data_IF_935394457799
#
_entry.id   IF_935394457799
#
_cell.length_a   1.000
_cell.length_b   1.000
_cell.length_c   1.000
_cell.angle_alpha   90.00
_cell.angle_beta   90.00
_cell.angle_gamma   90.00
#
_symmetry.space_group_name_H-M   'P 1'
#
loop_
_entity.id
_entity.type
_entity.pdbx_description
1 polymer ?
#
# COMPACT_ATOMS: atom_id res chain seq x y z
N UNK A 1 1.91 3.83 2.17
CA UNK A 1 0.98 5.05 1.52
C UNK A 1 0.03 5.26 2.25
N UNK A 2 -1.05 6.18 2.30
CA UNK A 2 -1.74 6.83 2.81
C UNK A 2 -2.82 6.15 4.06
N UNK A 3 -2.73 6.43 4.97
CA UNK A 3 -3.43 6.03 6.37
C UNK A 3 -5.26 6.11 5.69
N UNK A 4 -5.98 5.29 6.30
CA UNK A 4 -7.68 5.67 5.98
C UNK A 4 -7.76 4.00 5.75
N UNK A 5 -7.04 3.41 5.62
CA UNK A 5 -7.81 1.84 4.59
C UNK A 5 -8.38 0.83 5.80
N UNK A 6 -9.21 0.24 5.40
CA UNK A 6 -10.04 -0.64 6.56
C UNK A 6 -8.70 -1.85 6.71
N UNK A 7 -8.80 -2.65 7.75
CA UNK A 7 -7.58 -3.88 8.05
C UNK A 7 -8.73 -4.10 6.95
N UNK A 8 -9.88 -4.61 6.57
CA UNK A 8 -10.34 -5.61 5.70
C UNK A 8 -10.20 -5.25 3.99
N UNK A 9 -9.69 -4.07 3.44
CA UNK A 9 -9.07 -3.52 2.35
C UNK A 9 -7.11 -4.20 2.29
N UNK A 10 -6.60 -4.19 4.00
CA UNK A 10 -5.24 -4.60 3.81
C UNK A 10 -5.44 -6.21 3.57
N UNK A 11 -6.21 -7.03 4.22
CA UNK A 11 -6.22 -8.11 4.34
C UNK A 11 -6.22 -8.50 2.63
N UNK A 12 -7.13 -8.06 1.79
CA UNK A 12 -7.29 -8.10 0.55
C UNK A 12 -5.86 -7.92 -0.44
N UNK A 13 -5.57 -7.24 0.14
CA UNK A 13 -3.57 -6.26 -0.55
C UNK A 13 -2.99 -7.39 -0.55
N UNK A 14 -2.59 -7.39 1.02
CA UNK A 14 -2.27 -8.68 1.60
C UNK A 14 -1.73 -9.70 0.54
N UNK A 15 -3.17 -10.48 0.51
CA UNK A 15 -3.55 -11.69 -0.44
C UNK A 15 -3.26 -11.94 -1.83
N UNK A 16 -3.49 -10.70 -2.22
CA UNK A 16 -3.19 -10.20 -4.00
C UNK A 16 -1.71 -10.28 -4.24
N UNK A 17 -0.78 -9.55 -3.21
CA UNK A 17 0.04 -9.50 -3.38
C UNK A 17 1.49 -10.85 -3.47
N UNK A 18 0.93 -11.52 -2.60
CA UNK A 18 1.27 -12.98 -2.20
C UNK A 18 0.65 -13.42 -3.71
N UNK A 19 -0.22 -13.63 -3.71
CA UNK A 19 -0.34 -14.74 -5.18
C UNK A 19 0.16 -14.41 -5.99
N UNK A 20 0.33 -12.96 -6.57
CA UNK A 20 1.50 -12.51 -7.81
C UNK A 20 2.59 -13.02 -7.46
N UNK A 21 2.99 -12.94 -6.01
CA UNK A 21 4.92 -13.42 -5.77
C UNK A 21 4.62 -15.24 -6.40
N UNK A 22 3.36 -15.97 -6.20
CA UNK A 22 3.46 -17.19 -6.10
C UNK A 22 3.35 -17.40 -7.47
N UNK A 23 2.77 -16.96 -8.05
CA UNK A 23 1.88 -16.91 -9.78
C UNK A 23 3.52 -16.59 -10.55
N UNK A 24 4.08 -15.65 -10.63
CA UNK A 24 4.77 -14.75 -11.54
C UNK A 24 6.44 -15.03 -10.92
N UNK A 25 6.72 -14.97 -9.67
CA UNK A 25 8.29 -14.86 -9.30
C UNK A 25 8.43 -16.65 -8.40
N UNK A 26 7.48 -17.67 -8.91
CA UNK A 26 8.09 -18.83 -7.90
C UNK A 26 8.04 -19.05 -6.87
N UNK A 27 8.03 -17.86 -5.65
CA UNK A 27 7.89 -18.10 -4.39
C UNK A 27 6.71 -18.33 -4.11
N UNK A 28 8.01 -19.39 -2.48
CA UNK A 28 6.50 -19.74 -1.56
C UNK A 28 6.39 -19.02 -0.40
N UNK A 29 4.34 -19.21 -0.10
CA UNK A 29 3.91 -18.11 0.35
C UNK A 29 4.71 -17.83 1.81
N UNK A 30 5.12 -19.54 2.12
CA UNK A 30 6.12 -18.73 3.81
C UNK A 30 7.10 -18.44 3.67
N UNK A 31 7.86 -18.28 2.63
CA UNK A 31 9.46 -17.65 2.92
C UNK A 31 8.60 -15.93 2.22
N UNK A 32 7.35 -15.32 1.80
CA UNK A 32 7.48 -13.81 1.91
C UNK A 32 6.94 -12.76 3.08
N UNK A 33 7.24 -12.02 3.01
CA UNK A 33 6.40 -10.84 4.05
C UNK A 33 5.76 -9.87 3.35
N UNK A 34 4.66 -9.19 3.82
CA UNK A 34 3.78 -7.93 3.08
C UNK A 34 3.54 -7.01 4.47
N UNK A 35 5.02 -6.23 4.30
CA UNK A 35 4.53 -5.00 5.25
C UNK A 35 3.82 -3.81 4.72
N UNK A 36 2.69 -3.20 5.15
CA UNK A 36 2.04 -2.24 5.09
C UNK A 36 2.95 -1.13 6.05
N UNK A 37 2.74 -0.16 5.12
CA UNK A 37 3.47 1.02 6.01
C UNK A 37 2.74 2.28 5.57
N UNK A 38 1.61 2.71 6.32
CA UNK A 38 1.08 3.79 6.13
C UNK A 38 1.58 4.65 6.82
N UNK A 39 1.35 6.05 6.33
CA UNK A 39 1.73 7.50 6.62
C UNK A 39 0.68 8.36 6.44
N UNK A 40 0.16 9.45 7.41
CA UNK A 40 -0.46 10.43 7.55
C UNK A 40 -0.31 11.54 6.35
N UNK A 41 -1.53 11.78 5.80
CA UNK A 41 -0.96 13.15 4.59
C UNK A 41 -0.43 14.22 5.06
N UNK A 42 -0.26 14.74 6.32
CA UNK A 42 0.39 15.55 6.61
C UNK A 42 2.08 15.29 7.07
N UNK A 43 2.26 14.09 6.73
CA UNK A 43 3.45 13.55 7.02
C UNK A 43 4.07 12.73 6.07
N UNK A 44 3.63 12.63 4.47
CA UNK A 44 3.90 12.73 3.11
C UNK A 44 4.30 13.62 2.59
N UNK A 45 5.58 14.11 2.03
CA UNK A 45 5.81 15.09 0.64
C UNK A 45 5.73 14.67 -0.60
N UNK A 46 5.44 15.02 -1.72
CA UNK A 46 5.94 14.65 -3.28
C UNK A 46 5.76 15.86 -4.17
N UNK A 47 6.87 16.06 -4.81
CA UNK A 47 7.05 17.32 -5.23
C UNK A 47 7.03 19.12 -4.83
N UNK A 48 7.46 18.75 -3.44
CA UNK A 48 7.78 19.73 -2.34
C UNK A 48 6.16 20.37 -1.71
N UNK A 49 5.25 19.43 -2.35
CA UNK A 49 4.01 19.89 -1.57
C UNK A 49 3.58 18.67 -0.57
N UNK A 50 2.99 18.96 0.72
CA UNK A 50 2.70 17.84 1.56
C UNK A 50 1.55 17.16 1.15
N UNK A 51 1.00 16.04 1.48
CA UNK A 51 -0.44 15.11 1.14
C UNK A 51 -1.68 15.94 1.76
N UNK A 52 -1.48 16.64 2.83
CA UNK A 52 -2.44 17.26 3.08
C UNK A 52 -3.17 18.58 2.25
N UNK A 53 -1.79 19.17 1.54
CA UNK A 53 -2.14 20.45 0.66
C UNK A 53 -2.44 19.84 -1.12
N UNK A 54 -2.39 18.61 -1.23
CA UNK A 54 -2.44 18.49 -2.74
C UNK A 54 -4.06 18.36 -2.91
N UNK A 55 -4.16 19.06 -4.18
CA UNK A 55 -5.64 18.79 -4.72
C UNK A 55 -5.84 16.98 -5.22
N UNK A 56 -7.06 16.74 -4.47
CA UNK A 56 -7.66 15.50 -5.50
C UNK A 56 -7.69 15.44 -6.57
N UNK A 57 -7.04 15.06 -7.50
CA UNK A 57 -7.56 14.99 -9.19
C UNK A 57 -8.61 14.02 -8.88
N UNK A 58 -9.81 14.31 -8.86
CA UNK A 58 -11.12 13.24 -9.55
C UNK A 58 -11.05 12.95 -10.89
N UNK A 59 -10.64 12.03 -10.68
CA UNK A 59 -10.68 11.00 -12.02
C UNK A 59 -12.10 10.58 -12.09
#
# INVERSE_FOLDING_TARGET
>A
MWEGRTVEQKRNLVKAITKAMVDEAACKPDHLHVVIHETPKDSWGRGGVLGIDMEESKK
#
